data_IF_540444417107
#
_entry.id   IF_540444417107
#
_cell.length_a   1.000
_cell.length_b   1.000
_cell.length_c   1.000
_cell.angle_alpha   90.00
_cell.angle_beta   90.00
_cell.angle_gamma   90.00
#
_symmetry.space_group_name_H-M   'P 1'
#
loop_
_entity.id
_entity.type
_entity.pdbx_description
1 polymer ?
#
# COMPACT_ATOMS: atom_id res chain seq x y z
N UNK A 1 -17.29 3.93 -11.42
CA UNK A 1 -15.72 3.54 -10.91
C UNK A 1 -16.02 2.18 -9.78
N UNK A 2 -15.71 1.33 -10.18
CA UNK A 2 -16.04 0.12 -9.43
C UNK A 2 -15.37 0.11 -7.62
N UNK A 3 -15.60 0.18 -6.81
CA UNK A 3 -14.75 0.17 -5.63
C UNK A 3 -13.77 -0.81 -5.53
N UNK A 4 -12.92 -0.68 -5.14
CA UNK A 4 -12.01 -2.10 -5.16
C UNK A 4 -11.75 -2.84 -4.33
N UNK A 5 -11.74 -4.07 -4.20
CA UNK A 5 -11.60 -5.17 -3.47
C UNK A 5 -10.62 -4.95 -2.27
N UNK A 6 -11.26 -4.80 -1.35
CA UNK A 6 -10.48 -4.36 0.18
C UNK A 6 -9.21 -5.76 0.35
N UNK A 7 -9.58 -7.13 0.20
CA UNK A 7 -8.73 -8.04 0.22
C UNK A 7 -7.64 -7.96 -1.13
N UNK A 8 -8.14 -7.34 -2.35
CA UNK A 8 -6.75 -6.79 -3.01
C UNK A 8 -6.31 -5.72 -2.70
N UNK A 9 -6.31 -4.73 -2.15
CA UNK A 9 -5.83 -3.75 -1.57
C UNK A 9 -4.77 -3.79 -0.36
N UNK A 10 -4.68 -4.75 0.37
CA UNK A 10 -4.36 -5.95 1.31
C UNK A 10 -2.81 -6.40 1.00
N UNK A 11 -3.25 -7.14 -0.39
CA UNK A 11 -2.17 -8.05 -0.99
C UNK A 11 -1.52 -6.86 -2.06
N UNK A 12 -1.97 -5.88 -2.51
CA UNK A 12 -1.29 -4.74 -3.22
C UNK A 12 -0.19 -4.20 -2.21
N UNK A 13 -0.77 -4.01 -1.08
CA UNK A 13 0.01 -2.75 0.22
C UNK A 13 1.03 -3.59 0.87
N UNK A 14 0.77 -4.91 0.80
CA UNK A 14 1.88 -6.01 1.48
C UNK A 14 3.21 -6.55 0.83
N UNK A 15 2.81 -6.13 -0.83
CA UNK A 15 3.37 -6.49 -1.98
C UNK A 15 4.83 -4.96 -1.78
N UNK A 16 3.96 -3.98 -1.97
CA UNK A 16 4.35 -2.63 -1.94
C UNK A 16 5.57 -2.42 -0.57
N UNK A 17 5.63 -3.49 0.31
CA UNK A 17 6.37 -3.31 1.66
C UNK A 17 5.39 -2.99 3.22
N UNK A 18 4.60 -2.60 2.98
CA UNK A 18 3.25 -2.62 4.23
C UNK A 18 3.35 -3.95 4.84
N UNK A 19 3.47 -3.99 6.27
CA UNK A 19 3.70 -5.03 7.04
C UNK A 19 2.35 -5.36 7.91
N UNK A 20 1.30 -6.53 8.11
CA UNK A 20 0.64 -6.83 8.86
C UNK A 20 0.93 -6.83 10.31
N UNK A 21 0.14 -6.15 11.14
CA UNK A 21 0.64 -5.74 12.51
C UNK A 21 -0.75 -6.42 13.60
N UNK A 22 -1.46 -6.38 12.95
CA UNK A 22 -2.81 -7.37 13.28
C UNK A 22 -3.67 -7.17 12.54
N UNK A 23 -4.82 -8.38 13.10
CA UNK A 23 -5.80 -8.77 12.17
C UNK A 23 -7.33 -9.43 12.53
N UNK A 24 -8.41 -9.20 12.45
CA UNK A 24 -9.37 -9.53 12.76
C UNK A 24 -10.35 -10.47 11.75
N UNK A 25 -9.92 -11.50 11.44
CA UNK A 25 -10.52 -11.86 10.46
C UNK A 25 -11.79 -11.77 9.41
N UNK A 26 -12.04 -11.89 8.51
CA UNK A 26 -13.49 -11.29 8.06
C UNK A 26 -13.22 -9.63 8.71
N UNK A 27 -13.27 -8.85 9.44
CA UNK A 27 -13.46 -8.03 9.92
C UNK A 27 -12.15 -6.45 9.28
N UNK A 28 -11.00 -6.67 9.95
CA UNK A 28 -10.18 -6.23 9.20
C UNK A 28 -8.92 -6.32 9.44
N UNK A 29 -7.74 -5.55 8.49
CA UNK A 29 -6.17 -6.22 8.68
C UNK A 29 -6.07 -4.55 9.14
N UNK A 30 -4.84 -4.61 9.86
CA UNK A 30 -3.87 -3.54 10.26
C UNK A 30 -2.67 -3.53 9.63
N UNK A 31 -2.48 -2.98 8.72
CA UNK A 31 -0.98 -2.26 8.14
C UNK A 31 -0.03 -1.41 8.68
N UNK A 32 1.38 -1.40 9.00
CA UNK A 32 2.09 -0.11 9.13
C UNK A 32 3.12 -0.54 7.83
N UNK A 33 3.53 0.88 7.77
CA UNK A 33 4.70 1.22 7.01
C UNK A 33 5.73 1.05 8.27
N UNK A 34 7.08 0.13 7.80
CA UNK A 34 8.27 -0.64 8.62
C UNK A 34 8.79 0.81 8.85
N UNK A 35 9.28 1.74 8.10
CA UNK A 35 10.18 2.86 8.31
C UNK A 35 9.83 3.94 9.07
N UNK A 36 8.22 3.79 9.28
CA UNK A 36 7.05 5.27 9.58
C UNK A 36 6.54 4.29 10.68
N UNK A 37 6.55 4.05 11.86
CA UNK A 37 5.87 3.42 12.95
C UNK A 37 4.54 4.20 13.39
N UNK A 38 4.33 5.46 12.96
CA UNK A 38 3.16 6.03 13.33
C UNK A 38 2.33 6.15 11.96
N UNK A 39 3.04 4.93 10.85
CA UNK A 39 1.83 5.17 9.48
C UNK A 39 1.71 3.70 9.81
N UNK A 40 -0.05 3.59 10.41
CA UNK A 40 -0.77 2.75 10.36
C UNK A 40 -2.16 2.87 9.47
N UNK A 41 -2.45 2.07 8.91
CA UNK A 41 -3.68 1.80 8.02
C UNK A 41 -4.35 0.72 8.80
N UNK A 42 -5.36 0.73 8.53
CA UNK A 42 -7.06 -0.19 8.76
C UNK A 42 -7.42 -0.31 7.34
N UNK A 43 -7.77 -1.85 7.19
CA UNK A 43 -8.35 -2.03 5.66
C UNK A 43 -9.31 -2.61 6.17
N UNK A 44 -10.83 -2.13 5.99
CA UNK A 44 -11.89 -3.00 6.28
C UNK A 44 -12.36 -3.94 5.43
N UNK A 45 -12.60 -4.90 5.78
CA UNK A 45 -13.07 -6.47 5.42
C UNK A 45 -14.34 -6.42 4.84
N UNK A 46 -15.30 -5.97 6.30
CA UNK A 46 -16.43 -6.14 6.50
C UNK A 46 -17.53 -5.00 6.07
N UNK A 47 -18.61 -4.95 5.02
CA UNK A 47 -19.39 -3.36 4.89
C UNK A 47 -19.64 -2.81 6.14
N UNK A 48 -20.09 -3.92 7.31
CA UNK A 48 -20.85 -3.43 8.20
C UNK A 48 -20.47 -2.76 9.41
N UNK A 49 -18.60 -2.63 9.13
CA UNK A 49 -18.10 -2.11 10.27
C UNK A 49 -18.06 -0.57 10.50
N UNK A 50 -18.32 0.50 11.69
CA UNK A 50 -17.75 1.34 11.60
C UNK A 50 -17.31 2.22 10.97
N UNK A 51 -17.65 3.19 10.15
CA UNK A 51 -16.49 3.80 9.17
C UNK A 51 -15.63 3.32 7.97
N UNK A 52 -16.56 2.37 7.82
CA UNK A 52 -16.12 1.48 6.44
C UNK A 52 -15.66 2.64 5.13
N UNK A 53 -16.49 3.30 4.72
CA UNK A 53 -15.74 4.27 3.73
C UNK A 53 -14.98 5.30 4.02
N UNK A 54 -14.82 5.80 4.84
CA UNK A 54 -13.76 6.11 5.24
C UNK A 54 -12.35 5.96 5.43
N UNK A 55 -12.80 4.58 6.12
CA UNK A 55 -11.64 3.88 6.21
C UNK A 55 -11.02 3.22 4.90
N UNK A 56 -11.89 2.56 4.10
CA UNK A 56 -11.92 2.57 2.86
C UNK A 56 -11.42 3.07 1.71
N UNK A 57 -11.84 4.95 2.04
CA UNK A 57 -11.22 5.75 1.31
C UNK A 57 -9.49 6.07 1.75
N UNK A 58 -9.35 6.18 2.85
CA UNK A 58 -7.89 5.99 3.44
C UNK A 58 -7.11 5.14 2.84
N UNK A 59 -7.29 3.52 2.39
CA UNK A 59 -6.68 2.72 2.32
C UNK A 59 -6.14 2.56 0.76
N UNK A 60 -7.32 3.52 0.14
CA UNK A 60 -7.83 3.49 -1.38
C UNK A 60 -6.15 4.49 -1.39
N UNK A 61 -6.73 5.88 -0.70
CA UNK A 61 -5.33 7.11 -0.76
C UNK A 61 -3.94 6.69 -0.76
N UNK A 62 -3.77 5.75 0.14
CA UNK A 62 -2.45 5.21 0.34
C UNK A 62 -2.14 4.14 -0.52
N UNK A 63 -3.10 3.65 -1.24
CA UNK A 63 -2.99 2.60 -2.54
C UNK A 63 -2.29 3.21 -3.44
N UNK A 64 -2.98 4.53 -3.73
CA UNK A 64 -2.44 5.65 -5.12
C UNK A 64 -1.30 5.54 -4.51
N UNK A 65 -0.77 6.23 -3.42
CA UNK A 65 0.51 7.47 -3.39
C UNK A 65 1.81 5.63 -3.67
N UNK A 66 1.05 4.82 -3.12
CA UNK A 66 2.58 3.35 -3.00
C UNK A 66 2.44 3.51 -4.51
N UNK A 67 1.02 3.12 -5.79
CA UNK A 67 1.38 3.23 -6.94
C UNK A 67 2.75 4.40 -7.63
N UNK A 68 2.03 5.73 -7.18
CA UNK A 68 2.71 6.87 -7.82
C UNK A 68 4.10 6.64 -7.04
N UNK A 69 4.89 5.91 -6.38
CA UNK A 69 6.11 5.61 -5.84
C UNK A 69 6.26 4.64 -6.82
N UNK A 70 5.92 3.59 -6.88
CA UNK A 70 6.38 2.68 -7.28
C UNK A 70 6.74 2.59 -9.07
N UNK A 71 6.00 3.88 -9.98
CA UNK A 71 5.81 4.70 -10.79
C UNK A 71 7.07 4.91 -10.89
N UNK A 72 7.39 5.86 -9.84
CA UNK A 72 8.73 6.93 -9.82
C UNK A 72 9.79 5.93 -10.03
N UNK A 73 10.19 5.11 -8.89
CA UNK A 73 11.04 3.67 -8.93
C UNK A 73 11.38 3.30 -10.16
N UNK A 74 10.28 2.70 -10.93
CA UNK A 74 10.22 2.17 -12.14
C UNK A 74 11.07 2.87 -13.16
N UNK A 75 10.63 4.62 -13.21
CA UNK A 75 11.19 5.74 -14.08
C UNK A 75 12.48 5.69 -13.97
N UNK A 76 13.53 5.53 -12.76
CA UNK A 76 14.39 5.67 -11.82
C UNK A 76 15.32 4.97 -12.45
N UNK A 77 14.63 3.60 -11.93
CA UNK A 77 15.38 2.18 -12.96
C UNK A 77 15.74 2.17 -14.23
N UNK A 78 14.69 2.47 -15.01
CA UNK A 78 15.30 2.49 -16.51
C UNK A 78 15.73 3.95 -16.83
N UNK A 79 15.63 4.50 -16.28
CA UNK A 79 17.21 6.12 -16.25
C UNK A 79 18.07 5.47 -15.85
N UNK A 80 18.02 4.62 -15.37
CA UNK A 80 19.63 4.56 -14.49
C UNK A 80 20.46 3.42 -15.42
N UNK A 81 21.47 4.05 -15.98
CA UNK A 81 22.84 3.46 -16.73
C UNK A 81 23.86 3.21 -15.98
N UNK A 82 23.99 1.74 -15.50
CA UNK A 82 25.41 1.40 -15.38
C UNK A 82 26.38 1.81 -15.80
N UNK A 83 26.20 1.43 -17.21
CA UNK A 83 27.17 1.79 -18.33
C UNK A 83 28.01 3.23 -18.51
N UNK A 84 27.71 3.90 -17.65
CA UNK A 84 28.33 5.40 -17.81
C UNK A 84 29.35 5.49 -16.39
N UNK A 85 29.63 4.83 -15.30
CA UNK A 85 30.69 4.46 -14.52
C UNK A 85 31.46 3.68 -14.05
N UNK A 86 31.58 2.87 -15.27
CA UNK A 86 32.77 1.90 -15.41
C UNK A 86 34.23 1.83 -16.42
N UNK A 87 34.17 3.18 -16.23
CA UNK A 87 35.51 4.01 -16.69
C UNK A 87 36.15 4.89 -16.10
N UNK A 88 36.57 4.80 -15.11
CA UNK A 88 37.19 5.27 -13.88
C UNK A 88 38.47 4.62 -13.72
#
# INVERSE_FOLDING_TARGET
MTTPDPARIVETLTSAGWQVTDSKPNLYVHLAWPYQRHRLLIIPLDPGIADYDDLLAAAIRALKGAVAVGNGAKQALAAYRPDLYAHH
#
